data_IF_601000552535
#
_entry.id   IF_601000552535
#
_cell.length_a   1.000
_cell.length_b   1.000
_cell.length_c   1.000
_cell.angle_alpha   90.00
_cell.angle_beta   90.00
_cell.angle_gamma   90.00
#
_symmetry.space_group_name_H-M   'P 1'
#
loop_
_entity.id
_entity.type
_entity.pdbx_description
1 polymer ?
#
# COMPACT_ATOMS: atom_id res chain seq x y z
N UNK A 1 -14.87 -0.05 -4.72
CA UNK A 1 -15.41 0.77 -3.89
C UNK A 1 -13.80 1.06 -3.60
N UNK A 2 -12.90 2.44 -4.30
CA UNK A 2 -12.03 3.32 -3.35
C UNK A 2 -12.72 3.38 -1.84
N UNK A 3 -11.96 3.08 -0.85
CA UNK A 3 -12.37 3.72 0.42
C UNK A 3 -11.10 4.24 0.93
N UNK A 4 -10.94 5.80 1.49
CA UNK A 4 -9.73 6.40 1.98
C UNK A 4 -9.65 6.65 3.62
N UNK A 5 -10.06 5.83 4.55
CA UNK A 5 -9.70 5.48 5.99
C UNK A 5 -8.67 6.46 6.49
N UNK A 6 -7.76 6.93 5.89
CA UNK A 6 -6.77 8.05 6.24
C UNK A 6 -6.78 9.41 5.14
N UNK A 7 -5.71 10.31 5.78
CA UNK A 7 -5.51 11.00 5.08
C UNK A 7 -4.85 11.00 3.49
N UNK A 8 -5.66 10.74 2.47
CA UNK A 8 -5.20 11.15 1.09
C UNK A 8 -5.10 12.55 1.03
N UNK A 9 -4.36 12.62 -0.40
CA UNK A 9 -4.47 14.19 -0.80
C UNK A 9 -5.93 14.57 -1.25
N UNK A 10 -6.58 15.27 -0.69
CA UNK A 10 -8.21 16.34 -1.06
C UNK A 10 -9.09 15.70 0.24
N UNK A 11 -10.40 15.91 -0.13
CA UNK A 11 -11.15 15.65 1.07
C UNK A 11 -12.14 14.40 0.64
N UNK A 12 -11.63 13.22 0.31
CA UNK A 12 -11.86 11.99 -0.17
C UNK A 12 -11.85 11.21 1.63
N UNK A 13 -11.40 11.69 2.65
CA UNK A 13 -11.37 11.07 3.67
C UNK A 13 -12.80 10.62 4.89
N UNK A 14 -12.95 8.86 4.85
CA UNK A 14 -13.89 8.86 5.65
C UNK A 14 -13.71 8.25 6.80
N UNK A 15 -13.67 8.93 7.90
CA UNK A 15 -13.18 8.78 9.61
C UNK A 15 -14.55 8.82 10.54
N UNK A 16 -15.67 9.55 9.88
CA UNK A 16 -16.90 8.95 10.69
C UNK A 16 -17.33 7.58 10.18
N UNK A 17 -17.70 7.08 12.41
CA UNK A 17 -17.78 5.47 12.34
C UNK A 17 -19.08 5.00 11.56
N UNK A 18 -19.76 5.84 11.82
CA UNK A 18 -21.71 6.01 11.00
C UNK A 18 -21.16 5.97 9.45
N UNK A 19 -20.42 6.74 9.28
CA UNK A 19 -20.32 6.43 7.52
C UNK A 19 -19.53 4.86 7.19
N UNK A 20 -18.48 4.65 7.91
CA UNK A 20 -18.03 3.44 7.57
C UNK A 20 -19.09 2.34 7.72
N UNK A 21 -19.79 2.54 8.46
CA UNK A 21 -20.53 1.11 8.66
C UNK A 21 -21.67 1.18 7.29
N UNK A 22 -21.85 2.28 7.17
CA UNK A 22 -23.10 2.68 6.07
C UNK A 22 -22.50 1.96 4.35
N UNK A 23 -21.11 2.05 4.87
CA UNK A 23 -20.71 2.11 3.57
C UNK A 23 -19.96 0.17 3.71
N UNK A 24 -19.77 0.12 4.46
CA UNK A 24 -19.33 -1.89 4.85
C UNK A 24 -20.77 -2.53 4.78
N UNK A 25 -22.04 -1.94 5.28
CA UNK A 25 -23.22 -2.90 5.17
C UNK A 25 -24.14 -2.77 3.83
N UNK A 26 -23.56 -1.58 2.80
CA UNK A 26 -24.38 -1.16 1.93
C UNK A 26 -24.02 -1.15 0.65
N UNK A 27 -23.16 -2.40 0.68
CA UNK A 27 -22.48 -2.76 -0.87
C UNK A 27 -21.72 -4.12 -0.83
N UNK A 28 -22.42 -5.13 -1.58
CA UNK A 28 -21.35 -6.25 -1.97
C UNK A 28 -20.36 -6.54 -2.89
N UNK A 29 -19.87 -5.21 -3.57
CA UNK A 29 -18.66 -4.91 -4.15
C UNK A 29 -17.25 -4.90 -3.10
N UNK A 30 -16.37 -5.46 -3.88
CA UNK A 30 -15.32 -5.37 -3.25
C UNK A 30 -14.49 -3.85 -2.96
N UNK A 31 -14.23 -3.84 -1.48
CA UNK A 31 -13.82 -2.76 -0.66
C UNK A 31 -12.36 -2.34 -0.73
N UNK A 32 -11.61 -1.63 -1.15
CA UNK A 32 -9.89 -1.49 -1.94
C UNK A 32 -9.76 -0.40 -0.88
N UNK A 33 -9.17 -0.58 0.49
CA UNK A 33 -8.96 0.18 1.59
C UNK A 33 -7.61 0.68 1.06
N UNK A 34 -7.19 2.30 1.61
CA UNK A 34 -6.30 3.00 2.06
C UNK A 34 -6.16 3.07 3.48
N UNK A 35 -5.66 2.83 4.69
CA UNK A 35 -5.77 2.87 5.82
C UNK A 35 -4.33 3.10 6.83
N UNK A 36 -4.62 4.34 6.87
CA UNK A 36 -3.79 5.26 7.98
C UNK A 36 -4.66 6.25 9.02
N UNK A 37 -4.50 6.25 10.30
CA UNK A 37 -5.04 6.33 11.36
C UNK A 37 -4.94 7.84 11.42
N UNK A 38 -5.64 8.49 10.97
CA UNK A 38 -5.60 10.24 10.90
C UNK A 38 -5.50 11.22 11.85
N UNK A 39 -5.88 10.79 13.36
CA UNK A 39 -5.63 10.78 14.19
C UNK A 39 -4.34 11.28 14.90
N UNK A 40 -3.34 9.64 14.57
CA UNK A 40 -2.21 9.14 14.99
C UNK A 40 -0.92 9.87 14.24
N UNK A 41 -1.51 10.60 13.34
CA UNK A 41 -0.86 11.19 12.16
C UNK A 41 -0.98 12.75 12.11
N UNK A 42 -1.73 13.18 12.91
CA UNK A 42 -1.83 14.50 13.30
C UNK A 42 -1.11 14.67 14.38
N UNK A 43 -1.44 14.10 15.45
CA UNK A 43 -0.78 14.07 16.89
C UNK A 43 0.82 13.67 16.50
N UNK A 44 0.88 13.05 15.30
CA UNK A 44 2.82 12.63 15.29
C UNK A 44 3.39 14.25 14.29
N UNK A 45 2.38 14.42 13.71
CA UNK A 45 2.71 15.98 13.21
C UNK A 45 3.40 16.89 14.08
N UNK A 46 2.38 17.23 14.76
CA UNK A 46 2.30 18.59 16.08
C UNK A 46 3.68 17.88 17.00
N UNK A 47 3.83 16.69 17.18
CA UNK A 47 5.10 16.16 17.89
C UNK A 47 6.63 16.75 17.34
N UNK A 48 6.21 16.41 16.07
CA UNK A 48 7.83 16.41 14.96
C UNK A 48 7.59 18.08 14.76
N UNK A 49 6.74 18.89 14.90
CA UNK A 49 6.46 20.53 14.44
C UNK A 49 7.47 20.69 15.88
N UNK A 50 6.97 20.64 16.81
CA UNK A 50 7.59 21.00 18.17
C UNK A 50 9.44 20.61 18.60
N UNK A 51 9.65 19.16 17.74
CA UNK A 51 10.94 18.91 18.04
C UNK A 51 11.85 19.55 17.10
N UNK A 52 11.01 20.33 15.39
CA UNK A 52 12.04 20.83 14.80
C UNK A 52 11.33 22.23 14.21
N UNK A 53 10.74 23.33 15.67
CA UNK A 53 10.75 24.31 15.62
C UNK A 53 12.13 25.35 15.19
N UNK A 54 11.45 26.15 14.42
CA UNK A 54 12.15 26.89 13.67
C UNK A 54 13.09 26.54 12.44
N UNK A 55 12.97 25.16 11.88
CA UNK A 55 13.05 24.74 10.82
C UNK A 55 12.08 25.09 9.80
N UNK A 56 12.37 25.03 8.69
CA UNK A 56 11.22 25.48 7.47
C UNK A 56 10.43 24.16 6.96
N UNK A 57 11.01 23.35 7.51
CA UNK A 57 10.38 21.71 7.07
C UNK A 57 11.02 20.65 8.04
N UNK A 58 10.02 19.38 8.38
CA UNK A 58 10.36 18.19 9.09
C UNK A 58 11.51 17.54 8.35
N UNK A 59 12.51 16.98 8.83
CA UNK A 59 13.22 16.15 7.36
C UNK A 59 12.59 15.26 6.95
N UNK A 60 12.85 14.47 6.21
CA UNK A 60 12.15 13.50 5.22
C UNK A 60 12.58 12.07 5.85
N UNK A 61 12.94 11.96 6.78
CA UNK A 61 13.42 11.00 7.45
C UNK A 61 12.83 10.71 8.82
N UNK A 62 12.11 11.63 9.15
CA UNK A 62 10.91 11.50 9.89
C UNK A 62 9.62 11.51 9.20
N UNK A 63 9.65 11.30 8.20
CA UNK A 63 8.03 10.80 7.46
C UNK A 63 7.65 8.65 8.13
N UNK A 64 8.54 8.28 8.23
CA UNK A 64 8.25 6.92 8.82
C UNK A 64 7.64 6.86 10.13
N UNK A 65 7.89 7.84 10.91
CA UNK A 65 7.81 8.21 12.36
C UNK A 65 6.17 8.71 12.31
N UNK A 66 5.98 9.92 11.21
CA UNK A 66 4.88 11.15 11.47
C UNK A 66 3.91 9.77 11.03
N UNK A 67 3.86 8.66 9.67
CA UNK A 67 2.65 7.85 9.33
C UNK A 67 3.55 6.50 9.51
N UNK A 68 3.29 5.98 10.71
CA UNK A 68 4.02 5.35 12.09
C UNK A 68 3.51 3.85 11.86
N UNK A 69 3.70 2.99 12.46
CA UNK A 69 3.50 1.40 12.61
C UNK A 69 2.01 2.12 13.31
N UNK A 70 2.22 2.14 14.33
CA UNK A 70 0.42 2.05 15.18
C UNK A 70 -0.49 2.75 14.20
N UNK A 71 -0.33 4.31 13.18
CA UNK A 71 -1.29 4.61 12.74
C UNK A 71 -1.54 3.73 11.76
N UNK A 72 -0.58 3.08 10.58
CA UNK A 72 -1.14 1.89 9.83
C UNK A 72 -1.83 1.19 10.65
N UNK A 73 -1.65 0.40 11.86
CA UNK A 73 -2.33 -1.11 12.24
C UNK A 73 -3.81 -1.02 12.59
N UNK A 74 -3.89 0.57 13.52
CA UNK A 74 -4.89 1.29 14.45
C UNK A 74 -6.36 1.02 13.03
N UNK A 75 -6.14 1.88 11.57
CA UNK A 75 -6.81 2.03 10.94
C UNK A 75 -7.01 0.91 9.89
N UNK A 76 -6.29 -0.47 9.42
CA UNK A 76 -6.14 -1.83 8.97
C UNK A 76 -7.03 -2.42 9.82
N UNK A 77 -6.87 -2.79 11.24
CA UNK A 77 -7.40 -3.52 11.86
C UNK A 77 -8.71 -3.08 12.12
N UNK A 78 -9.29 -1.73 12.53
CA UNK A 78 -10.41 -1.39 12.07
C UNK A 78 -11.31 -1.42 10.80
N UNK A 79 -10.44 -1.65 9.55
CA UNK A 79 -11.40 -2.03 8.59
C UNK A 79 -11.64 -3.67 8.55
N UNK A 80 -10.74 -4.15 8.85
CA UNK A 80 -10.92 -5.83 8.91
C UNK A 80 -11.76 -5.86 10.05
N UNK A 81 -12.32 -5.29 11.05
CA UNK A 81 -13.22 -5.84 12.17
C UNK A 81 -14.44 -5.31 11.58
N UNK A 82 -14.64 -4.45 10.69
CA UNK A 82 -15.97 -3.77 9.80
C UNK A 82 -16.34 -4.56 9.09
N UNK A 83 -15.26 -5.26 8.42
CA UNK A 83 -15.46 -6.29 7.09
C UNK A 83 -15.74 -7.55 8.05
N UNK A 84 -15.69 -7.80 8.99
CA UNK A 84 -15.42 -9.03 9.23
C UNK A 84 -17.38 -9.17 10.09
N UNK A 85 -17.80 -7.63 10.77
CA UNK A 85 -19.18 -7.83 11.06
C UNK A 85 -19.73 -7.64 10.28
N UNK A 86 -19.94 -6.89 8.97
CA UNK A 86 -20.67 -6.91 7.76
C UNK A 86 -20.52 -8.25 6.98
N UNK A 87 -19.79 -8.79 6.66
CA UNK A 87 -19.46 -10.32 5.60
C UNK A 87 -19.00 -9.75 4.58
N UNK A 88 -18.38 -8.10 4.86
CA UNK A 88 -18.29 -7.55 3.54
C UNK A 88 -17.03 -8.13 2.76
N UNK A 89 -16.27 -7.78 1.30
CA UNK A 89 -15.69 -8.28 0.50
C UNK A 89 -14.96 -7.02 1.10
N UNK A 90 -13.27 -7.55 1.25
CA UNK A 90 -12.19 -6.48 1.76
C UNK A 90 -11.00 -6.44 0.72
N UNK A 91 -10.32 -5.43 0.92
CA UNK A 91 -8.86 -5.46 0.29
C UNK A 91 -8.22 -4.14 0.99
N UNK A 92 -6.99 -4.65 1.68
CA UNK A 92 -5.78 -3.77 2.19
C UNK A 92 -5.02 -3.23 1.52
N UNK A 93 -5.30 -2.26 0.84
CA UNK A 93 -4.07 -1.54 -0.28
C UNK A 93 -2.72 -1.54 0.78
N UNK A 94 -1.57 -1.44 -0.24
CA UNK A 94 -0.02 -0.83 0.48
C UNK A 94 0.04 -1.48 2.31
N UNK A 95 -0.10 -2.62 2.36
CA UNK A 95 0.20 -3.12 4.05
C UNK A 95 1.72 -2.64 3.91
N UNK A 96 2.16 -1.93 4.77
CA UNK A 96 3.36 -1.31 4.76
C UNK A 96 4.33 -1.77 6.45
N UNK A 97 3.83 -2.90 7.28
CA UNK A 97 3.75 -3.16 8.48
C UNK A 97 4.34 -4.31 8.59
N UNK A 98 5.53 -5.33 9.36
CA UNK A 98 5.18 -6.46 9.69
C UNK A 98 4.12 -6.70 10.91
N UNK A 99 3.54 -5.74 11.92
CA UNK A 99 2.61 -5.74 12.73
C UNK A 99 0.90 -6.01 12.21
N UNK A 100 0.86 -5.47 10.87
CA UNK A 100 -0.05 -5.18 9.97
C UNK A 100 -0.43 -6.86 9.52
N UNK A 101 0.45 -7.51 9.10
CA UNK A 101 0.20 -8.90 9.11
C UNK A 101 -0.70 -10.10 10.14
N UNK A 102 -0.68 -9.58 11.05
CA UNK A 102 -1.45 -10.10 12.07
C UNK A 102 -2.67 -10.33 11.61
N UNK A 103 -3.18 -9.81 11.03
CA UNK A 103 -4.72 -9.21 10.53
C UNK A 103 -4.85 -10.08 9.69
N UNK A 104 -4.28 -11.22 8.76
CA UNK A 104 -4.79 -11.65 7.66
C UNK A 104 -4.32 -13.23 7.64
N UNK A 105 -4.78 -13.77 6.55
CA UNK A 105 -4.66 -15.53 7.01
C UNK A 105 -3.69 -15.92 5.14
N UNK A 106 -3.42 -17.03 5.49
CA UNK A 106 -2.88 -17.66 4.74
C UNK A 106 -3.44 -18.58 4.03
N UNK A 107 -4.85 -18.50 4.32
CA UNK A 107 -5.70 -19.43 3.23
C UNK A 107 -5.47 -19.27 1.81
N UNK A 108 -5.88 -20.10 1.00
CA UNK A 108 -6.07 -19.99 -0.39
C UNK A 108 -7.32 -18.88 -0.78
N UNK A 109 -6.51 -18.23 -1.89
CA UNK A 109 -6.99 -16.55 -2.16
C UNK A 109 -8.90 -16.78 -2.02
N UNK A 110 -9.34 -18.15 -2.77
CA UNK A 110 -10.83 -18.53 -2.94
C UNK A 110 -11.43 -18.37 -1.57
N UNK A 111 -10.88 -18.69 -0.79
CA UNK A 111 -12.05 -18.99 0.69
C UNK A 111 -11.36 -17.41 1.52
N UNK A 112 -11.33 -16.23 1.11
CA UNK A 112 -10.53 -14.93 1.62
C UNK A 112 -11.44 -14.17 1.16
N UNK A 113 -12.47 -13.99 2.30
CA UNK A 113 -12.78 -12.45 1.96
C UNK A 113 -12.16 -10.79 2.29
N UNK A 114 -11.50 -11.45 3.02
CA UNK A 114 -10.02 -10.29 3.19
C UNK A 114 -9.01 -10.94 2.52
N UNK A 115 -8.58 -9.60 1.83
CA UNK A 115 -7.29 -9.76 1.33
C UNK A 115 -6.30 -8.37 1.58
N UNK A 116 -4.78 -8.87 0.98
CA UNK A 116 -4.25 -7.57 1.11
C UNK A 116 -2.76 -7.51 0.37
N UNK A 117 -2.46 -6.42 -0.28
CA UNK A 117 -1.43 -5.96 -1.52
C UNK A 117 -0.08 -5.26 -0.53
N UNK A 118 0.49 -5.74 -0.79
CA UNK A 118 2.26 -4.67 -0.69
C UNK A 118 2.78 -4.28 -2.16
N UNK A 119 3.20 -3.15 -2.06
CA UNK A 119 3.83 -2.65 -3.24
C UNK A 119 5.16 -2.75 -2.94
N UNK A 120 5.82 -2.56 -4.58
CA UNK A 120 6.96 -2.82 -4.69
C UNK A 120 7.70 -2.15 -3.83
N UNK A 121 7.53 -0.69 -3.71
CA UNK A 121 8.27 0.29 -3.31
C UNK A 121 8.79 -0.25 -1.38
N UNK A 122 7.50 -1.15 -0.92
CA UNK A 122 7.66 -1.29 0.08
C UNK A 122 8.24 -2.82 0.74
N UNK A 123 8.29 -3.74 -0.49
CA UNK A 123 9.30 -4.41 -1.56
C UNK A 123 10.89 -4.53 -1.19
N UNK A 124 10.95 -3.14 -2.11
CA UNK A 124 12.71 -2.67 -1.87
C UNK A 124 13.34 -1.60 -0.77
N UNK A 125 12.81 -0.77 -0.79
CA UNK A 125 12.83 -0.05 -0.07
C UNK A 125 13.03 -0.17 1.42
N UNK A 126 14.23 0.71 2.37
CA UNK A 126 13.62 1.09 4.13
C UNK A 126 14.17 2.37 4.03
N UNK A 127 13.53 2.33 6.04
CA UNK A 127 14.22 3.81 6.02
C UNK A 127 15.71 4.53 5.95
N UNK A 128 16.20 3.40 5.73
CA UNK A 128 17.61 4.54 5.80
C UNK A 128 18.16 4.47 4.31
N UNK A 129 16.93 4.54 3.47
CA UNK A 129 17.42 4.84 2.05
C UNK A 129 17.20 6.38 1.92
N UNK A 130 16.01 6.81 2.75
CA UNK A 130 16.23 8.18 3.06
C UNK A 130 17.15 9.00 3.25
N UNK A 131 18.13 8.53 3.46
CA UNK A 131 19.35 8.97 3.96
C UNK A 131 20.45 9.18 2.43
N UNK A 132 20.34 8.44 1.11
CA UNK A 132 20.52 8.39 -0.39
C UNK A 132 19.23 9.34 -1.37
N UNK A 133 18.40 8.50 -1.34
CA UNK A 133 17.48 8.72 -2.16
C UNK A 133 16.25 10.01 -1.60
N UNK A 134 16.21 10.80 -0.33
CA UNK A 134 15.69 11.89 0.06
C UNK A 134 14.25 11.89 -0.06
N UNK A 135 12.93 12.96 -0.42
CA UNK A 135 11.68 12.61 -0.51
C UNK A 135 11.48 11.79 -1.80
N UNK A 136 12.18 11.42 -2.70
CA UNK A 136 12.09 10.86 -4.11
C UNK A 136 11.45 9.37 -3.49
N UNK A 137 11.94 8.81 -2.38
CA UNK A 137 10.93 7.43 -2.08
C UNK A 137 9.71 7.80 -0.96
N UNK A 138 9.92 9.01 -1.02
CA UNK A 138 8.71 9.24 0.01
C UNK A 138 7.44 8.94 -0.72
N UNK A 139 6.32 7.99 0.20
CA UNK A 139 4.76 7.53 -0.17
C UNK A 139 4.16 7.08 0.86
N UNK A 140 2.80 7.28 1.04
CA UNK A 140 1.68 6.74 1.97
C UNK A 140 1.03 5.61 1.83
N UNK A 141 1.48 4.45 2.53
CA UNK A 141 2.08 4.71 3.68
C UNK A 141 3.79 5.05 3.61
N UNK A 142 4.77 5.65 4.53
CA UNK A 142 5.51 5.38 4.70
C UNK A 142 6.46 3.93 4.16
N UNK A 143 7.73 4.26 3.67
CA UNK A 143 8.47 3.18 3.67
C UNK A 143 8.63 3.05 4.86
N UNK A 144 9.17 1.86 5.41
CA UNK A 144 9.57 1.56 6.82
C UNK A 144 10.76 1.22 7.31
N UNK A 145 11.04 -0.10 8.38
CA UNK A 145 12.37 -0.28 8.67
C UNK A 145 12.40 -1.71 7.99
N UNK A 146 13.76 -2.65 7.91
CA UNK A 146 14.16 -3.42 7.24
C UNK A 146 13.36 -4.35 7.48
N UNK A 147 13.43 -4.55 9.25
CA UNK A 147 12.59 -5.78 9.53
C UNK A 147 11.06 -6.02 8.97
N UNK A 148 10.21 -4.97 8.96
CA UNK A 148 8.77 -4.66 8.18
C UNK A 148 8.95 -4.94 6.47
N UNK A 149 9.86 -4.48 5.93
CA UNK A 149 10.28 -4.81 4.43
C UNK A 149 10.61 -6.74 4.45
N UNK A 150 11.08 -7.44 5.24
CA UNK A 150 11.48 -8.60 5.52
C UNK A 150 10.26 -10.00 5.52
N UNK A 151 9.65 -8.23 6.54
CA UNK A 151 8.22 -9.48 7.38
C UNK A 151 7.14 -9.43 5.85
N UNK A 152 6.92 -8.47 5.05
CA UNK A 152 6.11 -8.58 3.93
C UNK A 152 6.65 -9.61 2.63
N UNK A 153 8.16 -9.26 2.74
CA UNK A 153 8.80 -10.46 1.58
C UNK A 153 8.41 -11.82 2.46
N UNK A 154 8.35 -12.45 3.42
CA UNK A 154 7.65 -13.29 3.87
C UNK A 154 6.80 -13.80 3.78
N UNK A 155 5.78 -12.80 3.93
CA UNK A 155 4.05 -13.02 3.81
C UNK A 155 3.57 -12.72 2.10
N UNK A 156 4.53 -12.27 1.30
CA UNK A 156 4.30 -12.60 0.25
C UNK A 156 4.46 -14.27 -0.44
N UNK A 157 5.71 -14.63 0.12
CA UNK A 157 5.95 -16.29 -0.25
C UNK A 157 4.88 -17.41 0.41
N UNK A 158 4.63 -16.47 1.36
CA UNK A 158 3.93 -17.27 2.51
C UNK A 158 2.09 -17.42 2.22
N UNK A 159 1.99 -16.75 1.30
CA UNK A 159 0.45 -16.32 0.84
C UNK A 159 -0.28 -15.39 2.09
N UNK A 160 -0.17 -14.52 2.85
CA UNK A 160 -0.35 -13.46 3.60
C UNK A 160 -0.87 -12.19 3.11
N UNK A 161 0.15 -12.44 2.28
CA UNK A 161 0.15 -11.01 0.93
C UNK A 161 -0.61 -11.75 -0.07
N UNK A 162 -1.45 -11.14 -0.72
CA UNK A 162 -2.23 -11.83 -1.67
C UNK A 162 -1.80 -11.36 -2.79
N UNK A 163 -1.69 -9.66 -3.15
CA UNK A 163 -0.76 -9.37 -4.61
C UNK A 163 0.27 -8.64 -4.07
N UNK A 164 0.90 -7.99 -5.20
CA UNK A 164 2.14 -7.20 -5.19
C UNK A 164 1.34 -6.12 -6.64
N UNK A 165 2.13 -4.74 -5.99
CA UNK A 165 1.01 -3.79 -6.92
C UNK A 165 2.09 -2.64 -6.64
N UNK A 166 1.81 -1.55 -7.42
CA UNK A 166 3.12 -0.16 -7.40
C UNK A 166 2.75 0.75 -7.13
N UNK A 167 1.05 1.09 -6.54
CA UNK A 167 0.98 2.46 -6.10
C UNK A 167 1.22 3.63 -6.70
N UNK A 168 1.19 3.67 -8.41
CA UNK A 168 1.56 4.59 -9.46
C UNK A 168 1.35 5.86 -8.43
N UNK A 169 2.04 6.78 -8.46
CA UNK A 169 1.70 7.99 -8.39
C UNK A 169 3.04 8.92 -8.39
N UNK A 170 2.94 9.58 -9.82
CA UNK A 170 3.92 10.13 -10.58
C UNK A 170 3.88 11.88 -9.85
N UNK A 171 5.15 11.86 -9.37
CA UNK A 171 5.29 13.75 -9.30
C UNK A 171 6.47 14.26 -10.23
N UNK A 172 6.55 15.48 -10.88
CA UNK A 172 7.64 15.95 -10.92
C UNK A 172 8.64 16.27 -9.95
N UNK A 173 9.92 15.82 -10.18
CA UNK A 173 10.84 16.47 -9.40
C UNK A 173 11.56 17.45 -8.50
N UNK A 174 10.41 18.50 -8.80
CA UNK A 174 10.18 19.86 -8.15
C UNK A 174 9.12 19.59 -6.86
N UNK A 175 8.20 18.93 -7.38
CA UNK A 175 7.35 18.51 -6.33
C UNK A 175 7.92 17.41 -5.32
N UNK A 176 8.68 16.66 -5.37
CA UNK A 176 9.63 15.71 -4.50
C UNK A 176 10.71 16.60 -3.70
N UNK A 177 11.00 18.13 -3.86
CA UNK A 177 11.87 19.10 -2.99
C UNK A 177 11.05 18.97 -2.26
N UNK A 178 11.50 19.46 -0.52
CA UNK A 178 11.47 19.44 0.78
C UNK A 178 11.30 18.18 1.43
N UNK A 179 10.74 18.54 2.68
CA UNK A 179 10.70 17.56 4.17
C UNK A 179 9.60 16.82 3.95
N UNK A 180 9.01 16.08 5.36
CA UNK A 180 8.03 15.28 5.63
C UNK A 180 6.39 15.90 5.22
N UNK A 181 6.69 17.49 5.03
CA UNK A 181 5.68 18.14 4.96
C UNK A 181 5.28 18.66 3.92
N UNK A 182 6.14 19.31 3.12
CA UNK A 182 6.55 19.77 1.69
C UNK A 182 6.26 19.18 0.19
N UNK A 183 7.21 18.21 0.68
CA UNK A 183 7.48 17.37 -0.68
C UNK A 183 6.41 16.03 -1.01
N UNK A 184 6.07 16.52 -2.12
CA UNK A 184 4.30 15.43 -2.70
C UNK A 184 5.21 13.90 -2.01
N UNK A 185 3.86 12.90 -1.82
CA UNK A 185 4.18 11.53 -1.30
C UNK A 185 3.42 11.03 -2.99
N UNK A 186 4.64 10.06 -2.96
CA UNK A 186 4.17 9.40 -4.59
C UNK A 186 5.37 8.62 -4.82
N UNK A 187 5.25 7.49 -6.05
CA UNK A 187 6.41 7.17 -6.79
C UNK A 187 5.90 6.55 -7.78
N UNK A 188 6.60 7.07 -9.45
CA UNK A 188 5.91 6.24 -10.62
C UNK A 188 6.29 4.97 -10.62
N UNK A 189 6.00 4.10 -9.99
CA UNK A 189 6.64 3.02 -9.71
C UNK A 189 5.98 1.66 -11.06
N UNK A 190 5.03 2.24 -12.12
CA UNK A 190 4.56 1.21 -12.90
C UNK A 190 5.70 0.86 -13.85
N UNK A 191 6.29 1.35 -14.53
CA UNK A 191 7.61 1.34 -15.31
C UNK A 191 8.40 0.48 -14.96
N UNK A 192 8.57 0.49 -13.24
CA UNK A 192 10.19 -0.21 -12.63
C UNK A 192 9.42 -1.41 -12.18
N UNK A 193 7.91 -1.69 -12.27
CA UNK A 193 7.52 -2.68 -11.24
C UNK A 193 8.21 -4.11 -11.94
N UNK A 194 7.74 -4.44 -12.89
CA UNK A 194 8.36 -5.65 -13.48
C UNK A 194 9.56 -5.79 -12.94
N UNK A 195 10.68 -5.12 -13.76
CA UNK A 195 12.35 -4.84 -13.72
C UNK A 195 12.62 -5.24 -12.00
N UNK A 196 11.94 -4.83 -10.99
CA UNK A 196 12.14 -4.62 -9.65
C UNK A 196 12.16 -6.14 -9.47
N UNK A 197 10.48 -6.51 -9.34
CA UNK A 197 10.50 -8.45 -9.12
C UNK A 197 11.77 -8.98 -9.48
N UNK A 198 11.77 -8.37 -10.90
CA UNK A 198 12.79 -9.78 -11.33
C UNK A 198 14.09 -10.06 -10.81
N UNK A 199 14.61 -8.35 -10.24
CA UNK A 199 15.63 -8.55 -9.67
C UNK A 199 15.41 -9.19 -8.61
N UNK A 200 14.58 -9.13 -7.74
CA UNK A 200 14.26 -10.12 -6.43
C UNK A 200 13.80 -11.60 -6.84
N UNK A 201 13.75 -11.95 -7.76
CA UNK A 201 13.82 -12.68 -8.25
C UNK A 201 15.30 -13.83 -8.58
N UNK A 202 16.28 -12.82 -8.88
CA UNK A 202 17.53 -13.41 -9.23
C UNK A 202 18.26 -13.37 -7.83
N UNK A 203 17.83 -12.24 -7.19
CA UNK A 203 18.51 -12.30 -5.48
C UNK A 203 17.74 -13.72 -5.02
N UNK A 204 16.90 -14.30 -5.16
CA UNK A 204 16.50 -15.41 -4.54
C UNK A 204 14.95 -14.94 -3.61
N UNK A 205 15.08 -13.73 -3.30
CA UNK A 205 13.69 -13.38 -2.57
C UNK A 205 12.38 -13.75 -2.94
N UNK A 206 11.97 -13.89 -4.45
CA UNK A 206 11.05 -15.07 -4.84
C UNK A 206 11.08 -15.77 -5.62
N UNK A 207 10.16 -16.73 -6.11
CA UNK A 207 10.23 -17.39 -7.64
C UNK A 207 9.76 -16.26 -8.43
N UNK A 208 9.66 -17.08 -9.61
CA UNK A 208 9.26 -16.46 -10.88
C UNK A 208 7.64 -16.64 -10.70
N UNK A 209 6.99 -17.45 -10.27
CA UNK A 209 5.74 -18.01 -10.04
C UNK A 209 5.19 -17.53 -9.27
N UNK A 210 5.57 -16.98 -8.61
CA UNK A 210 5.17 -16.39 -7.16
C UNK A 210 4.74 -14.36 -7.57
N UNK A 211 6.28 -14.41 -8.26
CA UNK A 211 5.70 -12.76 -9.08
C UNK A 211 4.52 -12.98 -9.96
N UNK A 212 4.34 -13.53 -11.11
CA UNK A 212 3.40 -13.80 -11.86
C UNK A 212 1.89 -14.32 -11.28
N UNK A 213 1.78 -14.95 -10.14
CA UNK A 213 0.67 -15.34 -9.28
C UNK A 213 0.21 -13.54 -8.35
N UNK A 214 1.45 -13.58 -7.66
CA UNK A 214 0.87 -12.23 -6.84
C UNK A 214 0.53 -10.84 -7.89
N UNK A 215 1.57 -10.80 -9.04
CA UNK A 215 1.18 -9.43 -9.57
C UNK A 215 -0.14 -9.42 -11.04
N UNK A 216 -0.27 -10.66 -11.09
CA UNK A 216 -1.26 -10.78 -12.41
C UNK A 216 -2.34 -11.91 -12.08
N UNK A 217 -2.18 -13.05 -11.56
CA UNK A 217 -3.88 -14.05 -11.39
C UNK A 217 -4.12 -13.59 -10.22
N UNK A 218 -3.86 -13.42 -9.15
CA UNK A 218 -4.50 -12.84 -7.73
C UNK A 218 -5.00 -11.38 -8.30
N UNK A 219 -4.66 -10.37 -8.55
CA UNK A 219 -5.26 -9.11 -8.73
C UNK A 219 -6.85 -9.22 -9.66
N UNK A 220 -6.49 -10.26 -10.80
CA UNK A 220 -7.17 -10.62 -11.79
C UNK A 220 -8.98 -10.84 -10.87
N UNK A 221 -8.54 -12.16 -9.76
CA UNK A 221 -9.47 -13.27 -9.37
C UNK A 221 -9.75 -11.97 -8.16
N UNK A 222 -9.30 -11.23 -7.72
CA UNK A 222 -9.84 -10.27 -6.32
C UNK A 222 -10.77 -9.14 -7.05
N UNK A 223 -10.28 -9.01 -8.52
CA UNK A 223 -11.31 -7.78 -9.49
C UNK A 223 -12.06 -8.43 -9.60
N UNK A 224 -12.22 -9.18 -10.35
CA UNK A 224 -13.45 -10.12 -11.09
C UNK A 224 -12.78 -9.81 -12.26
N UNK A 225 -11.93 -9.65 -13.11
CA UNK A 225 -11.04 -9.25 -14.24
C UNK A 225 -11.10 -11.20 -14.91
N UNK A 226 -12.05 -11.57 -15.57
CA UNK A 226 -11.87 -13.10 -15.91
C UNK A 226 -12.26 -12.89 -17.02
N UNK A 227 -11.38 -13.77 -17.82
CA UNK A 227 -9.99 -13.66 -17.89
C UNK A 227 -9.76 -13.23 -18.99
N UNK A 228 -8.40 -12.91 -18.78
CA UNK A 228 -7.30 -12.89 -19.51
C UNK A 228 -7.09 -11.68 -20.59
N UNK A 229 -5.90 -10.90 -19.81
CA UNK A 229 -5.50 -9.97 -20.35
C UNK A 229 -4.95 -9.64 -22.35
N UNK A 230 -5.26 -11.24 -22.71
CA UNK A 230 -5.56 -10.92 -24.19
C UNK A 230 -7.15 -10.86 -25.12
N UNK A 231 -8.03 -10.68 -23.98
CA UNK A 231 -9.38 -10.34 -24.64
C UNK A 231 -9.57 -8.60 -24.21
N UNK A 232 -8.74 -8.54 -23.37
CA UNK A 232 -8.63 -6.85 -23.05
C UNK A 232 -7.07 -6.14 -23.82
N UNK A 233 -6.34 -6.76 -24.01
CA UNK A 233 -4.93 -6.83 -24.52
C UNK A 233 -4.60 -7.36 -25.60
N UNK A 234 -5.89 -7.41 -26.51
CA UNK A 234 -5.43 -8.07 -27.76
C UNK A 234 -4.99 -6.41 -28.37
N UNK A 235 -3.97 -6.02 -28.46
CA UNK A 235 -3.19 -4.52 -28.79
C UNK A 235 -3.97 -4.22 -30.43
N UNK A 236 -4.42 -3.26 -30.39
CA UNK A 236 -4.35 -3.23 -32.26
C UNK A 236 -3.75 -3.61 -33.07
N UNK A 237 -2.60 -3.45 -32.72
CA UNK A 237 -1.00 -3.82 -33.51
C UNK A 237 -1.01 -5.06 -33.64
N UNK A 238 -2.00 -5.87 -32.59
CA UNK A 238 -1.72 -7.57 -33.66
C UNK A 238 -3.01 -7.85 -34.49
N UNK A 239 -3.56 -6.70 -35.02
CA UNK A 239 -4.02 -7.18 -36.35
C UNK A 239 -2.89 -7.31 -37.15
N UNK A 240 -2.49 -8.04 -37.71
CA UNK A 240 -1.86 -8.06 -38.63
C UNK A 240 -2.78 -7.83 -40.07
N UNK A 241 -2.46 -7.09 -40.93
CA UNK A 241 -3.24 -6.60 -42.18
C UNK A 241 -3.31 -8.03 -42.97
#
# INVERSE_FOLDING_TARGET
IKLFMGSSTGNMLVDKMNSLLNIFNGTDMLIAAHCEDQETIKNNIEKYKQKYKGADDIPVSAHPSIRSVPACYASSELAVRLAKIAGARLHILHVSTAKELQLFSDEPLANKNITAEACVAHLLFTLTHYNSLGARIKCNPAVKRKTDREALRTAVNSGLIDVIATDHAPHLLSEKEGGALKAMSGMPMIQFSLVSMLELVDEGVFSLETVVQKMCHAPARIYGICPVSYTHLRAHETRSN
#
